data_IF_946958855443
#
_entry.id   IF_946958855443
#
_cell.length_a   1.000
_cell.length_b   1.000
_cell.length_c   1.000
_cell.angle_alpha   90.00
_cell.angle_beta   90.00
_cell.angle_gamma   90.00
#
_symmetry.space_group_name_H-M   'P 1'
#
loop_
_entity.id
_entity.type
_entity.pdbx_description
1 polymer ?
#
# COMPACT_ATOMS: atom_id res chain seq x y z
N UNK A 1 54.87 -18.53 21.67
CA UNK A 1 53.70 -17.91 21.96
C UNK A 1 53.45 -16.20 22.11
N UNK A 2 54.32 -15.50 21.94
CA UNK A 2 53.95 -13.90 21.80
C UNK A 2 53.27 -13.65 20.68
N UNK A 3 53.44 -13.86 19.17
CA UNK A 3 52.92 -13.85 18.48
C UNK A 3 51.21 -14.40 18.18
N UNK A 4 50.65 -15.04 19.00
CA UNK A 4 49.28 -14.85 19.26
C UNK A 4 48.73 -14.33 20.02
N UNK A 5 49.25 -13.80 21.08
CA UNK A 5 48.62 -12.76 21.72
C UNK A 5 48.30 -11.52 21.31
N UNK A 6 49.33 -10.72 20.39
CA UNK A 6 49.31 -9.66 19.52
C UNK A 6 47.90 -9.53 18.33
N UNK A 7 47.65 -10.58 18.18
CA UNK A 7 46.99 -10.98 16.79
C UNK A 7 45.18 -10.89 17.59
N UNK A 8 45.24 -11.37 18.87
CA UNK A 8 43.88 -11.23 19.81
C UNK A 8 43.47 -9.82 20.00
N UNK A 9 44.75 -9.25 20.77
CA UNK A 9 45.07 -7.52 21.02
C UNK A 9 44.03 -7.06 19.71
N UNK A 10 44.54 -6.99 18.58
CA UNK A 10 44.70 -6.26 17.91
C UNK A 10 42.72 -6.42 17.19
N UNK A 11 42.43 -7.32 17.60
CA UNK A 11 41.01 -8.25 16.95
C UNK A 11 40.24 -7.15 17.76
N UNK A 12 40.16 -7.41 19.38
CA UNK A 12 39.54 -6.06 20.44
C UNK A 12 39.57 -4.95 20.33
N UNK A 13 40.95 -4.47 19.77
CA UNK A 13 41.08 -2.83 20.27
C UNK A 13 40.37 -2.20 18.88
N UNK A 14 40.49 -3.04 17.16
CA UNK A 14 39.03 -2.81 16.05
C UNK A 14 37.87 -2.89 16.48
N UNK A 15 37.20 -3.58 17.41
CA UNK A 15 35.59 -4.00 18.17
C UNK A 15 35.61 -2.86 18.76
N UNK A 16 36.05 -2.41 19.33
CA UNK A 16 36.18 -1.12 20.68
C UNK A 16 36.06 0.41 19.67
N UNK A 17 37.19 0.20 18.88
CA UNK A 17 37.15 1.72 17.77
C UNK A 17 35.70 2.06 17.04
N UNK A 18 34.80 0.85 16.96
CA UNK A 18 33.45 1.13 15.71
C UNK A 18 32.38 1.69 16.70
N UNK A 19 32.64 1.54 18.05
CA UNK A 19 31.83 1.81 18.91
C UNK A 19 31.81 3.23 19.56
N UNK A 20 32.48 4.49 19.48
CA UNK A 20 32.89 5.07 19.44
C UNK A 20 32.28 6.30 18.72
N UNK A 21 32.38 6.09 17.31
CA UNK A 21 31.93 7.13 16.14
C UNK A 21 30.11 7.11 16.35
N UNK A 22 29.40 6.44 17.31
CA UNK A 22 28.37 6.54 16.78
C UNK A 22 27.21 7.82 18.06
N UNK A 23 28.64 8.42 18.51
CA UNK A 23 28.24 9.71 19.67
C UNK A 23 28.31 10.85 18.89
N UNK A 24 28.20 11.09 18.01
CA UNK A 24 27.89 12.45 17.13
C UNK A 24 26.63 12.87 17.53
N UNK A 25 26.68 14.42 18.28
CA UNK A 25 25.54 14.67 18.77
C UNK A 25 24.56 15.44 17.61
N UNK A 26 23.34 14.73 17.65
CA UNK A 26 22.64 15.18 16.11
C UNK A 26 22.29 16.61 16.75
N UNK A 27 22.89 17.32 15.98
CA UNK A 27 22.61 19.31 15.71
C UNK A 27 21.47 19.33 15.32
N UNK A 28 20.38 19.49 15.58
CA UNK A 28 19.37 19.39 15.89
C UNK A 28 19.13 20.99 15.07
N UNK A 29 19.41 20.23 13.53
CA UNK A 29 18.21 21.62 12.71
C UNK A 29 16.88 21.37 13.23
N UNK A 30 17.01 22.59 13.90
CA UNK A 30 15.05 22.80 13.93
C UNK A 30 15.06 23.14 12.54
N UNK A 31 14.36 22.46 11.69
CA UNK A 31 13.48 22.92 10.89
C UNK A 31 12.28 22.85 11.87
N UNK A 32 11.81 24.28 11.31
CA UNK A 32 9.91 24.74 12.06
C UNK A 32 9.26 23.45 11.76
N UNK A 33 9.00 22.35 11.93
CA UNK A 33 7.58 21.52 11.96
C UNK A 33 6.67 22.66 12.84
N UNK A 34 6.08 23.34 11.85
CA UNK A 34 4.46 23.98 11.60
C UNK A 34 3.81 22.28 11.85
N UNK A 35 3.63 22.52 13.00
CA UNK A 35 3.04 21.23 13.49
C UNK A 35 1.45 22.16 13.02
N UNK A 36 0.68 21.77 11.82
CA UNK A 36 -0.62 22.30 11.22
C UNK A 36 -1.47 21.05 11.74
N UNK A 37 -1.66 21.44 13.42
CA UNK A 37 -3.05 20.21 13.91
C UNK A 37 -4.13 21.12 13.29
N UNK A 38 -4.23 20.64 11.58
CA UNK A 38 -5.90 20.31 10.82
C UNK A 38 -6.47 19.48 11.86
N UNK A 39 -7.05 20.06 12.86
CA UNK A 39 -8.51 19.31 12.89
C UNK A 39 -9.25 18.94 11.83
N UNK A 40 -9.34 17.87 11.05
CA UNK A 40 -9.90 17.70 10.17
C UNK A 40 -11.40 17.20 10.52
N UNK A 41 -11.99 17.96 10.39
CA UNK A 41 -13.30 17.96 10.61
C UNK A 41 -14.04 16.91 9.21
N UNK A 42 -14.51 15.93 9.48
CA UNK A 42 -14.55 14.53 8.47
C UNK A 42 -16.02 14.73 8.46
N UNK A 43 -16.58 15.73 7.78
CA UNK A 43 -18.43 15.72 7.34
C UNK A 43 -18.33 15.04 6.27
N UNK A 44 -18.54 13.40 6.75
CA UNK A 44 -18.65 12.86 5.98
C UNK A 44 -20.29 12.94 5.26
N UNK A 45 -20.69 13.10 3.92
CA UNK A 45 -22.04 13.16 3.41
C UNK A 45 -22.50 11.64 3.62
N UNK A 46 -23.48 10.87 3.66
CA UNK A 46 -23.99 9.97 3.39
C UNK A 46 -24.55 10.02 1.97
N UNK A 47 -23.47 8.97 1.25
CA UNK A 47 -24.26 9.08 -0.04
C UNK A 47 -24.97 7.47 -0.08
N UNK A 48 -25.96 7.54 -0.28
CA UNK A 48 -27.00 6.25 -0.71
C UNK A 48 -26.43 5.21 -1.41
N UNK A 49 -25.24 5.25 -1.39
CA UNK A 49 -24.17 4.09 -2.39
C UNK A 49 -23.49 3.69 -0.76
N UNK A 50 -24.21 2.08 -0.53
CA UNK A 50 -23.34 1.52 0.42
C UNK A 50 -21.98 1.44 0.35
N UNK A 51 -21.79 1.37 -0.99
CA UNK A 51 -20.36 0.50 -1.43
C UNK A 51 -18.97 2.14 -1.51
N UNK A 52 -19.59 3.44 -1.05
CA UNK A 52 -18.62 4.35 -1.40
C UNK A 52 -18.72 4.99 -0.44
N UNK A 53 -17.05 6.06 -0.43
CA UNK A 53 -17.44 6.87 0.99
C UNK A 53 -16.95 8.07 0.60
N UNK A 54 -17.17 9.27 0.99
CA UNK A 54 -16.73 10.82 0.18
C UNK A 54 -16.52 11.73 1.21
N UNK A 55 -14.69 12.54 1.52
CA UNK A 55 -14.23 12.96 1.65
C UNK A 55 -13.66 13.68 0.62
N UNK A 56 -14.06 15.37 1.41
CA UNK A 56 -13.38 16.70 0.62
C UNK A 56 -13.93 16.75 -0.81
N UNK A 57 -14.97 16.32 -1.26
CA UNK A 57 -15.31 15.86 -2.55
C UNK A 57 -14.75 15.27 -3.57
N UNK A 58 -14.17 14.66 -2.91
CA UNK A 58 -13.77 13.05 -3.49
C UNK A 58 -14.37 11.72 -2.89
N UNK A 59 -15.11 10.79 -4.15
CA UNK A 59 -15.36 9.78 -3.08
C UNK A 59 -14.98 8.84 -4.33
N UNK A 60 -14.98 7.75 -3.19
CA UNK A 60 -13.90 6.53 -3.28
C UNK A 60 -14.82 5.00 -3.19
N UNK A 61 -15.67 4.32 -4.35
CA UNK A 61 -15.95 3.22 -4.22
C UNK A 61 -15.02 2.09 -3.92
N UNK A 62 -15.60 0.85 -3.70
CA UNK A 62 -14.85 -0.39 -3.74
C UNK A 62 -15.21 -1.06 -4.52
N UNK A 63 -14.61 -1.44 -5.99
CA UNK A 63 -15.02 -2.00 -7.03
C UNK A 63 -14.52 -3.63 -6.87
N UNK A 64 -15.54 -5.00 -7.18
CA UNK A 64 -14.84 -6.02 -6.83
C UNK A 64 -16.05 -6.99 -7.94
N UNK A 65 -14.86 -6.70 -9.50
CA UNK A 65 -15.83 -7.09 -10.47
C UNK A 65 -17.07 -8.76 -10.22
N UNK A 66 -16.37 -9.50 -10.33
CA UNK A 66 -16.58 -11.07 -9.77
C UNK A 66 -16.69 -11.20 -7.75
N UNK A 67 -17.33 -11.64 -7.34
CA UNK A 67 -17.89 -11.87 -6.00
C UNK A 67 -18.04 -13.17 -5.33
N UNK A 68 -17.74 -13.96 -6.51
CA UNK A 68 -17.60 -15.75 -5.79
C UNK A 68 -16.94 -15.95 -7.10
N UNK A 69 -15.75 -16.73 -6.06
CA UNK A 69 -14.44 -17.31 -6.85
C UNK A 69 -14.58 -18.99 -6.13
N UNK A 70 -14.04 -19.66 -7.08
CA UNK A 70 -13.93 -20.96 -6.96
C UNK A 70 -12.23 -20.98 -6.39
N UNK A 71 -11.86 -21.81 -5.32
CA UNK A 71 -10.76 -22.19 -4.69
C UNK A 71 -9.74 -23.31 -5.79
N UNK A 72 -8.31 -22.84 -6.07
CA UNK A 72 -7.73 -23.88 -6.69
C UNK A 72 -7.69 -25.20 -5.58
N UNK A 73 -7.70 -26.30 -7.11
CA UNK A 73 -7.44 -27.95 -6.40
C UNK A 73 -6.53 -27.76 -5.98
N UNK A 74 -5.55 -28.31 -4.83
CA UNK A 74 -4.42 -28.85 -4.50
C UNK A 74 -3.46 -29.86 -5.39
N UNK A 75 -2.26 -29.41 -6.44
CA UNK A 75 -2.06 -30.33 -7.01
C UNK A 75 -1.65 -30.22 -8.03
N UNK A 76 -2.57 -29.65 -8.86
CA UNK A 76 -2.99 -29.40 -10.27
C UNK A 76 -2.36 -28.39 -10.99
N UNK A 77 -1.83 -27.44 -9.63
CA UNK A 77 -0.76 -26.17 -10.04
C UNK A 77 -1.48 -24.70 -10.46
N UNK A 78 -2.89 -25.45 -10.79
CA UNK A 78 -3.65 -23.81 -11.32
C UNK A 78 -3.80 -22.88 -9.75
N UNK A 79 -4.33 -21.73 -10.65
CA UNK A 79 -4.10 -20.60 -9.88
C UNK A 79 -5.80 -19.90 -10.24
N UNK A 80 -6.06 -19.31 -9.42
CA UNK A 80 -7.52 -18.55 -9.88
C UNK A 80 -7.31 -17.23 -8.97
N UNK A 81 -7.53 -16.55 -10.31
CA UNK A 81 -7.05 -15.16 -10.44
C UNK A 81 -8.40 -14.00 -10.08
N UNK A 82 -8.16 -13.01 -9.23
CA UNK A 82 -9.14 -12.06 -8.77
C UNK A 82 -9.01 -11.45 -9.17
N UNK A 83 -9.80 -10.05 -9.14
CA UNK A 83 -9.01 -8.64 -9.07
C UNK A 83 -10.76 -7.64 -8.25
N UNK A 84 -9.66 -6.84 -8.15
CA UNK A 84 -10.39 -5.69 -6.57
C UNK A 84 -10.11 -4.56 -6.96
N UNK A 85 -10.55 -3.28 -6.36
CA UNK A 85 -10.09 -2.12 -6.42
C UNK A 85 -10.82 -1.31 -6.21
N UNK A 86 -10.15 -0.24 -6.53
CA UNK A 86 -11.37 1.29 -5.86
C UNK A 86 -11.76 2.73 -7.54
N UNK A 87 -12.64 2.99 -7.02
CA UNK A 87 -13.34 3.71 -8.21
C UNK A 87 -13.16 5.48 -7.05
N UNK A 88 -12.40 6.43 -7.93
CA UNK A 88 -12.23 7.53 -7.50
C UNK A 88 -13.06 8.15 -8.47
N UNK A 89 -14.04 9.53 -8.00
CA UNK A 89 -14.47 10.18 -8.18
C UNK A 89 -13.95 11.43 -7.81
N UNK A 90 -13.50 12.35 -8.61
CA UNK A 90 -13.25 13.88 -7.94
C UNK A 90 -14.38 14.86 -8.69
N UNK A 91 -15.38 15.59 -7.28
CA UNK A 91 -16.58 16.31 -7.63
C UNK A 91 -16.25 17.16 -7.10
N UNK A 92 -14.62 17.79 -6.99
CA UNK A 92 -14.29 19.17 -6.81
C UNK A 92 -14.09 19.85 -8.28
N UNK A 93 -13.62 20.91 -7.67
CA UNK A 93 -13.06 22.21 -9.26
C UNK A 93 -11.68 22.12 -9.22
N UNK A 94 -10.99 21.61 -8.46
CA UNK A 94 -9.58 21.63 -8.19
C UNK A 94 -8.93 19.82 -9.10
N UNK A 95 -7.84 19.74 -9.53
CA UNK A 95 -7.79 18.27 -10.44
C UNK A 95 -7.09 17.96 -9.63
N UNK A 96 -6.49 16.76 -8.88
CA UNK A 96 -5.97 15.96 -7.75
C UNK A 96 -4.95 15.01 -8.75
N UNK A 97 -4.16 14.14 -8.36
CA UNK A 97 -3.12 13.23 -8.18
C UNK A 97 -3.14 12.16 -7.37
N UNK A 98 -3.41 10.70 -7.11
CA UNK A 98 -3.38 9.79 -6.35
C UNK A 98 -2.27 9.15 -6.42
N UNK A 99 -1.44 8.75 -5.57
CA UNK A 99 -0.65 7.60 -5.64
C UNK A 99 -1.25 6.35 -5.33
N UNK A 100 -1.84 5.21 -6.84
CA UNK A 100 -2.27 4.23 -6.37
C UNK A 100 -1.57 2.86 -6.25
N UNK A 101 -0.05 3.26 -5.74
CA UNK A 101 0.71 2.47 -4.85
C UNK A 101 0.26 2.13 -3.33
N UNK A 102 -0.52 3.76 -2.78
CA UNK A 102 -0.70 4.18 -1.25
C UNK A 102 -2.29 3.17 -1.15
N UNK A 103 -2.93 2.20 -1.93
CA UNK A 103 -3.89 1.58 -1.78
C UNK A 103 -3.48 0.26 -0.99
N UNK A 104 -3.99 0.25 0.03
CA UNK A 104 -3.70 -1.12 0.47
C UNK A 104 -4.68 -1.97 0.70
N UNK A 105 -5.03 -3.20 0.13
CA UNK A 105 -6.19 -4.10 0.74
C UNK A 105 -6.39 -4.05 1.84
N UNK A 106 -7.42 -4.60 3.20
CA UNK A 106 -7.87 -5.18 4.07
C UNK A 106 -8.91 -6.24 3.58
N UNK A 107 -8.76 -7.40 4.43
CA UNK A 107 -9.60 -8.21 4.50
C UNK A 107 -10.05 -9.40 5.81
N UNK A 108 -11.31 -9.39 5.80
CA UNK A 108 -11.53 -9.89 7.10
C UNK A 108 -12.69 -11.52 6.34
N UNK A 109 -11.88 -12.44 7.65
CA UNK A 109 -12.59 -13.44 7.28
C UNK A 109 -13.99 -13.82 7.55
N UNK A 110 -14.72 -15.16 7.31
CA UNK A 110 -16.19 -15.42 7.86
C UNK A 110 -16.92 -15.01 8.77
N UNK A 111 -15.52 -15.18 10.33
CA UNK A 111 -16.05 -14.15 11.70
C UNK A 111 -15.90 -12.91 11.52
N UNK A 112 -15.45 -11.96 10.44
CA UNK A 112 -15.30 -10.81 10.73
C UNK A 112 -13.65 -10.05 11.16
N UNK A 113 -13.17 -11.02 11.33
CA UNK A 113 -11.38 -10.89 11.82
C UNK A 113 -10.67 -10.54 10.66
N UNK A 114 -10.02 -9.66 10.86
CA UNK A 114 -9.15 -9.03 9.99
C UNK A 114 -7.98 -10.30 9.61
N UNK A 115 -7.64 -10.55 8.83
CA UNK A 115 -6.52 -11.52 7.94
C UNK A 115 -5.27 -10.68 8.08
N UNK A 116 -4.11 -11.39 8.49
CA UNK A 116 -2.62 -10.33 8.74
C UNK A 116 -2.39 -11.01 7.54
N UNK A 117 -1.73 -9.62 6.61
CA UNK A 117 -1.13 -8.77 5.40
C UNK A 117 0.25 -9.37 5.77
N UNK A 118 1.15 -9.88 5.03
CA UNK A 118 2.49 -10.13 4.65
C UNK A 118 2.63 -9.36 3.81
N UNK A 119 3.85 -8.54 3.93
CA UNK A 119 4.51 -7.91 2.79
C UNK A 119 5.82 -8.05 2.90
N UNK A 120 6.55 -8.43 1.44
CA UNK A 120 8.11 -8.54 0.62
C UNK A 120 8.27 -7.27 -0.01
N UNK A 121 9.51 -6.96 -0.12
CA UNK A 121 9.98 -6.23 -1.11
C UNK A 121 11.42 -6.21 -1.48
N UNK A 122 11.55 -6.53 -2.71
CA UNK A 122 12.72 -6.99 -3.32
C UNK A 122 13.79 -6.28 -4.24
N UNK A 123 12.53 -4.65 -4.86
CA UNK A 123 13.38 -3.98 -5.50
C UNK A 123 11.85 -3.05 -5.59
N UNK A 124 12.96 -1.43 -5.62
CA UNK A 124 12.13 -0.20 -6.08
C UNK A 124 11.83 0.06 -7.49
N UNK A 125 10.83 -0.61 -7.82
CA UNK A 125 10.63 -0.17 -9.78
C UNK A 125 10.31 1.70 -9.73
N UNK A 126 10.97 2.39 -10.79
CA UNK A 126 10.42 3.01 -10.98
C UNK A 126 9.24 3.60 -11.01
N UNK A 127 8.58 5.27 -10.90
CA UNK A 127 6.95 5.45 -10.65
C UNK A 127 6.88 5.71 -12.46
N UNK A 128 6.01 5.69 -12.45
CA UNK A 128 5.02 5.30 -14.23
C UNK A 128 4.38 6.65 -14.09
N UNK A 129 3.69 7.76 -15.02
CA UNK A 129 2.76 8.65 -14.86
C UNK A 129 1.37 8.18 -14.89
N UNK A 130 0.84 6.46 -15.02
CA UNK A 130 0.28 5.79 -14.85
C UNK A 130 0.36 5.59 -13.73
N UNK A 131 0.75 5.48 -12.57
CA UNK A 131 1.24 5.08 -10.88
C UNK A 131 0.47 6.30 -9.88
N UNK A 132 0.62 7.45 -11.23
CA UNK A 132 0.05 8.36 -9.63
C UNK A 132 -0.49 9.49 -10.94
N UNK A 133 -1.90 9.02 -11.29
CA UNK A 133 -3.42 9.65 -12.52
C UNK A 133 -3.63 11.18 -11.67
N UNK A 134 -4.20 11.84 -12.44
CA UNK A 134 -3.98 13.15 -12.48
C UNK A 134 -5.58 12.99 -12.74
N UNK A 135 -6.83 13.16 -11.87
CA UNK A 135 -8.62 12.96 -11.89
C UNK A 135 -8.79 14.40 -12.41
N UNK A 136 -9.04 14.57 -13.19
CA UNK A 136 -10.03 16.44 -13.47
C UNK A 136 -11.18 16.20 -12.43
N UNK A 137 -12.04 17.58 -12.26
CA UNK A 137 -13.10 17.66 -12.15
C UNK A 137 -14.28 16.93 -12.74
N UNK A 138 -15.22 16.19 -11.90
CA UNK A 138 -16.28 16.01 -12.53
C UNK A 138 -16.03 14.15 -12.71
N UNK A 139 -14.37 13.55 -13.45
CA UNK A 139 -14.11 12.63 -14.23
C UNK A 139 -14.29 11.27 -12.47
N UNK A 140 -14.19 10.36 -13.61
CA UNK A 140 -13.85 8.99 -12.88
C UNK A 140 -12.53 7.98 -13.24
N UNK A 141 -12.08 7.65 -12.16
CA UNK A 141 -11.10 6.90 -12.55
C UNK A 141 -11.11 5.25 -11.70
N UNK A 142 -10.72 4.09 -12.60
CA UNK A 142 -11.00 2.98 -11.69
C UNK A 142 -9.25 2.02 -11.82
N UNK A 143 -9.23 2.19 -10.41
CA UNK A 143 -8.16 1.39 -10.56
C UNK A 143 -7.50 -0.24 -9.85
N UNK A 144 -7.93 -0.80 -10.58
CA UNK A 144 -7.94 -2.38 -10.39
C UNK A 144 -7.22 -2.98 -10.09
N UNK A 145 -6.53 -4.20 -8.69
CA UNK A 145 -5.43 -4.69 -8.31
C UNK A 145 -5.38 -6.53 -9.00
N UNK A 146 -4.65 -6.98 -9.69
CA UNK A 146 -4.71 -8.08 -10.08
C UNK A 146 -4.06 -9.11 -8.87
N UNK A 147 -5.23 -9.74 -8.49
CA UNK A 147 -4.52 -10.79 -7.32
C UNK A 147 -4.63 -12.15 -7.89
N UNK A 148 -4.20 -13.16 -7.05
CA UNK A 148 -4.92 -14.71 -6.81
C UNK A 148 -4.57 -15.27 -6.18
N UNK A 149 -5.32 -16.23 -6.24
CA UNK A 149 -5.46 -17.59 -4.76
C UNK A 149 -4.71 -18.54 -5.71
N UNK A 150 -3.44 -18.88 -4.71
CA UNK A 150 -2.73 -20.33 -4.85
C UNK A 150 -2.51 -21.35 -3.59
N UNK A 151 -1.89 -22.49 -4.04
CA UNK A 151 -1.56 -23.65 -2.73
C UNK A 151 -0.07 -23.12 -2.27
N UNK A 152 -0.27 -22.87 -1.14
CA UNK A 152 1.57 -22.37 -0.77
C UNK A 152 2.08 -23.90 -0.11
N UNK A 153 1.38 -24.67 0.75
CA UNK A 153 1.73 -25.98 0.66
C UNK A 153 0.37 -26.78 1.04
N UNK A 154 0.25 -27.21 1.75
CA UNK A 154 -1.38 -28.84 1.36
C UNK A 154 -2.19 -28.23 2.25
N UNK A 155 -2.25 -27.31 3.30
CA UNK A 155 -3.73 -27.08 4.34
C UNK A 155 -3.25 -25.61 4.18
N UNK A 156 -2.67 -24.65 3.30
CA UNK A 156 -2.68 -22.94 3.00
C UNK A 156 -2.97 -22.74 1.87
N UNK A 157 -4.45 -22.27 1.49
CA UNK A 157 -4.24 -21.17 0.20
C UNK A 157 -3.80 -19.80 0.88
N UNK A 158 -3.19 -18.94 -0.38
CA UNK A 158 -2.58 -17.95 0.03
C UNK A 158 -3.23 -17.19 -1.48
N UNK A 159 -4.11 -15.62 -0.77
CA UNK A 159 -3.88 -14.61 -1.95
C UNK A 159 -2.99 -13.88 -1.93
N UNK A 160 -1.90 -14.10 -3.27
CA UNK A 160 -0.76 -13.22 -3.34
C UNK A 160 -1.41 -11.82 -4.40
N UNK A 161 -0.99 -10.83 -4.33
CA UNK A 161 -0.84 -9.26 -5.64
C UNK A 161 0.14 -9.07 -5.47
N UNK A 162 0.49 -8.35 -6.78
CA UNK A 162 2.12 -7.23 -6.77
C UNK A 162 1.32 -5.84 -5.64
N UNK A 163 2.58 -5.59 -5.50
CA UNK A 163 2.53 -4.18 -4.58
C UNK A 163 3.28 -3.40 -5.40
N UNK A 164 2.87 -2.37 -5.69
CA UNK A 164 3.54 -1.55 -6.40
C UNK A 164 4.58 -1.68 -6.16
N UNK A 165 5.80 -0.59 -6.96
CA UNK A 165 7.40 -0.84 -6.26
C UNK A 165 7.61 -1.81 -6.77
N UNK A 166 7.59 -3.24 -6.57
CA UNK A 166 8.60 -4.53 -6.96
C UNK A 166 8.41 -4.96 -5.21
N UNK A 167 7.29 -5.01 -4.69
CA UNK A 167 6.81 -5.69 -3.62
C UNK A 167 5.60 -6.91 -4.10
N UNK A 168 5.03 -7.48 -3.01
CA UNK A 168 4.44 -8.73 -3.36
C UNK A 168 3.66 -8.48 -1.20
N UNK A 169 2.41 -8.69 -1.65
CA UNK A 169 1.55 -8.33 -0.40
C UNK A 169 1.30 -10.22 -0.52
N UNK A 170 0.62 -10.33 0.77
CA UNK A 170 0.07 -12.36 0.58
C UNK A 170 -0.63 -11.97 1.98
N UNK A 171 -1.98 -12.78 1.58
CA UNK A 171 -2.81 -13.16 3.07
C UNK A 171 -3.00 -14.45 2.82
N UNK A 172 -2.79 -15.30 3.91
CA UNK A 172 -2.67 -16.55 4.17
C UNK A 172 -4.16 -17.84 4.55
N UNK A 173 -4.22 -18.56 4.58
CA UNK A 173 -5.16 -19.27 5.58
C UNK A 173 -6.41 -19.37 4.94
N UNK A 174 -6.55 -19.09 3.32
CA UNK A 174 -8.13 -19.16 3.04
C UNK A 174 -8.92 -20.30 3.09
N UNK A 175 -9.97 -20.33 3.19
CA UNK A 175 -10.88 -21.51 3.20
C UNK A 175 -12.32 -20.86 2.61
N UNK A 176 -13.09 -22.06 1.89
CA UNK A 176 -14.40 -21.65 1.54
C UNK A 176 -14.86 -21.57 2.63
N UNK A 177 -15.76 -19.80 2.26
CA UNK A 177 -16.71 -19.16 3.06
C UNK A 177 -17.23 -17.89 2.74
N UNK A 178 -17.35 -17.28 3.49
CA UNK A 178 -17.70 -15.51 3.06
C UNK A 178 -16.61 -14.57 3.31
N UNK A 179 -16.23 -13.69 2.85
CA UNK A 179 -14.85 -13.12 3.25
C UNK A 179 -15.83 -11.08 2.56
N UNK A 180 -14.88 -10.16 3.34
CA UNK A 180 -15.10 -8.84 2.70
C UNK A 180 -13.80 -8.50 2.99
N UNK A 181 -13.90 -7.54 1.59
CA UNK A 181 -12.36 -6.63 1.45
C UNK A 181 -12.78 -5.09 1.49
N UNK A 182 -12.06 -4.46 1.71
CA UNK A 182 -11.79 -2.80 1.34
C UNK A 182 -10.30 -2.75 1.24
N UNK A 183 -10.46 -1.22 0.82
CA UNK A 183 -8.93 -0.52 0.93
C UNK A 183 -9.11 0.64 1.68
N UNK A 184 -7.89 0.71 2.15
CA UNK A 184 -7.66 2.09 2.80
C UNK A 184 -6.35 2.99 2.17
N UNK A 185 -6.45 4.32 1.86
CA UNK A 185 -5.41 4.86 1.11
C UNK A 185 -4.95 6.31 2.55
N UNK A 186 -3.18 5.88 2.37
CA UNK A 186 -3.13 7.34 3.40
C UNK A 186 -2.31 8.35 1.91
N UNK A 187 -2.11 9.44 1.97
CA UNK A 187 -0.97 10.04 1.60
C UNK A 187 -1.05 11.40 2.57
N UNK A 188 0.09 12.11 2.87
CA UNK A 188 0.55 13.14 3.78
C UNK A 188 1.02 14.47 3.05
N UNK A 189 1.12 14.22 1.77
CA UNK A 189 2.41 15.03 1.26
C UNK A 189 1.35 15.20 -0.15
N UNK A 190 1.49 16.69 -0.19
CA UNK A 190 1.34 17.53 -1.05
C UNK A 190 1.76 17.42 -2.59
N UNK A 191 2.97 17.23 -2.61
CA UNK A 191 4.13 17.42 -3.27
C UNK A 191 5.45 16.31 -2.97
N UNK A 192 5.63 15.59 -4.17
CA UNK A 192 6.73 14.73 -4.07
C UNK A 192 7.87 14.98 -5.36
N UNK A 193 8.83 14.61 -4.70
CA UNK A 193 9.75 14.40 -5.75
C UNK A 193 10.06 13.09 -6.49
N UNK A 194 9.43 13.03 -7.46
CA UNK A 194 9.69 11.32 -7.88
C UNK A 194 10.47 11.56 -9.06
N UNK A 195 10.96 10.55 -9.68
CA UNK A 195 12.03 9.75 -10.80
C UNK A 195 10.63 9.38 -11.66
N UNK A 196 10.36 10.52 -12.31
CA UNK A 196 9.75 10.02 -13.56
C UNK A 196 10.35 9.40 -14.96
N UNK A 197 9.42 8.37 -15.58
CA UNK A 197 10.75 7.92 -17.04
C UNK A 197 10.46 8.68 -17.83
N UNK A 198 9.68 9.18 -17.72
CA UNK A 198 9.36 10.44 -18.89
C UNK A 198 10.31 11.29 -19.45
N UNK A 199 11.33 12.15 -18.19
CA UNK A 199 12.27 12.81 -18.52
C UNK A 199 13.74 12.09 -18.11
N UNK A 200 14.76 12.18 -19.37
CA UNK A 200 15.75 11.66 -19.37
C UNK A 200 17.00 12.50 -17.69
N UNK A 201 16.49 13.63 -17.04
CA UNK A 201 17.63 14.85 -17.09
C UNK A 201 17.39 14.25 -14.75
N UNK A 202 16.26 13.78 -14.56
CA UNK A 202 16.02 13.95 -13.06
C UNK A 202 14.93 13.83 -12.27
N UNK A 203 14.96 13.88 -11.21
CA UNK A 203 13.81 14.13 -10.23
C UNK A 203 12.77 15.47 -10.33
N UNK A 204 12.10 15.14 -11.21
CA UNK A 204 10.56 15.94 -11.39
C UNK A 204 9.79 16.76 -9.63
N UNK A 205 9.76 17.79 -9.27
CA UNK A 205 8.48 17.47 -7.76
C UNK A 205 7.02 17.77 -8.56
N UNK A 206 6.34 16.33 -8.63
CA UNK A 206 5.24 16.06 -8.84
C UNK A 206 3.76 17.10 -7.64
N UNK A 207 3.18 17.83 -8.06
CA UNK A 207 2.47 18.31 -7.13
C UNK A 207 1.17 18.37 -7.22
N UNK A 208 -0.06 18.70 -6.31
CA UNK A 208 -1.21 18.19 -6.58
C UNK A 208 -2.01 16.63 -6.05
N UNK A 209 -1.12 16.52 -5.41
CA UNK A 209 -1.84 15.40 -4.75
C UNK A 209 -2.75 15.60 -3.57
N UNK A 210 -4.00 14.41 -3.23
CA UNK A 210 -5.08 14.33 -2.87
C UNK A 210 -3.91 13.98 -1.70
N UNK A 211 -4.48 15.13 -0.18
CA UNK A 211 -4.30 14.72 1.04
C UNK A 211 -5.04 14.28 1.92
N UNK A 212 -4.75 13.09 2.76
CA UNK A 212 -5.91 12.58 3.60
C UNK A 212 -5.69 10.85 3.95
N UNK A 213 -6.29 10.62 4.51
CA UNK A 213 -6.65 9.23 5.32
C UNK A 213 -7.78 8.63 4.96
N UNK A 214 -8.37 7.41 4.19
CA UNK A 214 -9.62 7.14 3.74
C UNK A 214 -9.49 5.56 3.39
N UNK A 215 -10.56 5.07 4.23
CA UNK A 215 -10.65 3.54 4.00
C UNK A 215 -11.94 3.17 3.43
N UNK A 216 -12.18 2.45 2.56
CA UNK A 216 -13.19 2.30 1.69
C UNK A 216 -14.71 1.24 2.39
N UNK A 217 -15.51 1.49 2.16
CA UNK A 217 -16.32 0.61 2.64
C UNK A 217 -15.98 -1.51 2.21
N UNK A 218 -16.67 -1.72 3.39
CA UNK A 218 -16.56 -3.36 2.77
C UNK A 218 -17.48 -3.90 2.19
N UNK A 219 -16.71 -4.99 0.80
CA UNK A 219 -17.51 -5.46 -0.29
C UNK A 219 -17.61 -6.89 0.23
N UNK A 220 -18.63 -7.96 0.08
CA UNK A 220 -18.74 -9.28 -0.08
C UNK A 220 -17.93 -9.77 -0.70
N UNK A 221 -16.96 -10.83 -0.52
CA UNK A 221 -16.64 -11.87 -1.23
C UNK A 221 -16.66 -13.05 -1.11
N UNK A 222 -17.36 -14.19 -1.94
CA UNK A 222 -17.43 -15.67 -1.20
C UNK A 222 -16.46 -16.44 -1.88
N UNK A 223 -15.95 -17.28 -1.51
CA UNK A 223 -15.04 -18.38 -1.73
C UNK A 223 -15.44 -19.66 -1.79
N UNK A 224 -15.78 -20.43 -2.62
CA UNK A 224 -16.20 -22.16 -2.97
C UNK A 224 -14.86 -22.57 -3.17
#
# INVERSE_FOLDING_TARGET
MGKLLATVLAMLLGFIGTMVLSLMPITVMANEDQKIERSVNMTAFESNNKNAVEVDGIRFETIVPERSYRLPKYGDGEETPIQFGVRITNQTSTPYRFELPQFFPEILNSHGKPLHMSFAQNSTRKVEETDIPLIMPGESFEFLKDAKFSWYNRDCIVLKGFAFYGGIWSFYNFKPGKYQIRLTYENLLVKRRMHLLIDRDGRDEVAEFWTGKITTPFTRLLLR
#
